data_IF_423541178643
#
_entry.id   IF_423541178643
#
_cell.length_a   1.000
_cell.length_b   1.000
_cell.length_c   1.000
_cell.angle_alpha   90.00
_cell.angle_beta   90.00
_cell.angle_gamma   90.00
#
_symmetry.space_group_name_H-M   'P 1'
#
loop_
_entity.id
_entity.type
_entity.pdbx_description
1 polymer ?
#
# COMPACT_ATOMS: atom_id res chain seq x y z
N UNK A 1 20.90 -4.02 -8.54
CA UNK A 1 19.70 -3.58 -7.87
C UNK A 1 19.47 -5.02 -6.93
N UNK A 2 19.05 -5.05 -5.93
CA UNK A 2 18.74 -6.20 -5.05
C UNK A 2 17.31 -6.91 -5.57
N UNK A 3 16.36 -5.84 -5.46
CA UNK A 3 15.28 -6.26 -5.35
C UNK A 3 14.40 -4.36 -5.21
N UNK A 4 13.11 -4.72 -5.78
CA UNK A 4 12.11 -3.96 -5.83
C UNK A 4 11.15 -4.08 -5.16
N UNK A 5 10.86 -2.98 -4.15
CA UNK A 5 9.65 -2.74 -3.05
C UNK A 5 8.10 -1.89 -3.43
N UNK A 6 7.13 -3.01 -3.44
CA UNK A 6 5.70 -1.87 -4.10
C UNK A 6 5.02 -2.15 -2.61
N UNK A 7 4.48 -0.82 -2.41
CA UNK A 7 3.67 -0.37 -1.26
C UNK A 7 2.40 -1.18 -1.38
N UNK A 8 1.92 -0.74 -2.39
CA UNK A 8 0.77 -1.03 -2.23
C UNK A 8 0.23 -1.30 -4.36
N UNK A 9 -1.15 -1.76 -4.41
CA UNK A 9 -1.33 -2.20 -6.18
C UNK A 9 -2.56 -0.72 -6.79
N UNK A 10 -2.31 0.23 -6.39
CA UNK A 10 -2.25 1.16 -7.25
C UNK A 10 -2.05 1.41 -8.78
N UNK A 11 -2.45 1.69 -9.50
CA UNK A 11 -2.19 1.84 -11.34
C UNK A 11 -0.72 2.72 -11.25
N UNK A 12 -0.69 4.02 -10.30
CA UNK A 12 0.54 4.85 -10.14
C UNK A 12 1.73 4.19 -9.46
N UNK A 13 1.38 3.36 -8.59
CA UNK A 13 2.57 2.67 -8.03
C UNK A 13 3.12 1.42 -8.68
N UNK A 14 2.12 0.95 -9.47
CA UNK A 14 2.39 -0.63 -9.95
C UNK A 14 2.39 -0.67 -11.40
N UNK A 15 2.06 0.75 -12.44
CA UNK A 15 1.76 0.56 -13.59
C UNK A 15 3.34 0.60 -15.06
N UNK A 16 4.45 1.35 -13.69
CA UNK A 16 5.14 1.11 -14.59
C UNK A 16 6.30 -0.08 -14.22
N UNK A 17 5.84 -1.01 -13.40
CA UNK A 17 7.20 -2.09 -13.22
C UNK A 17 6.76 -3.52 -14.38
N UNK A 18 6.05 -3.30 -15.59
CA UNK A 18 6.63 -4.50 -16.61
C UNK A 18 7.78 -3.47 -17.96
N UNK A 19 7.63 -2.04 -17.58
CA UNK A 19 9.04 -1.48 -18.27
C UNK A 19 9.79 -1.63 -17.70
N UNK A 20 10.03 -1.26 -16.19
CA UNK A 20 11.35 -1.62 -15.56
C UNK A 20 11.60 -2.95 -15.73
N UNK A 21 11.16 -3.79 -15.45
CA UNK A 21 11.44 -5.45 -15.55
C UNK A 21 12.18 -5.88 -17.11
N UNK A 22 11.87 -5.27 -17.71
CA UNK A 22 12.54 -5.79 -19.36
C UNK A 22 14.38 -4.97 -19.54
N UNK A 23 14.19 -3.64 -17.98
CA UNK A 23 15.91 -3.33 -17.77
C UNK A 23 16.08 -3.97 -17.10
N UNK A 24 15.34 -3.90 -16.17
CA UNK A 24 16.58 -4.42 -14.68
C UNK A 24 14.99 -5.88 -14.04
N UNK A 25 16.13 -7.26 -14.29
CA UNK A 25 15.71 -8.22 -13.36
C UNK A 25 16.13 -8.33 -12.24
N UNK A 26 15.35 -8.09 -11.44
CA UNK A 26 15.38 -7.99 -10.01
C UNK A 26 14.23 -8.33 -9.18
N UNK A 27 13.96 -9.13 -8.06
CA UNK A 27 12.81 -10.03 -7.30
C UNK A 27 12.19 -8.68 -7.48
N UNK A 28 10.93 -8.88 -6.79
CA UNK A 28 9.61 -8.10 -6.67
C UNK A 28 9.40 -8.52 -5.33
N UNK A 29 9.17 -7.32 -4.75
CA UNK A 29 8.54 -7.96 -3.14
C UNK A 29 7.40 -7.20 -2.82
N UNK A 30 6.19 -8.03 -2.78
CA UNK A 30 5.10 -7.22 -1.76
C UNK A 30 4.16 -7.74 -1.36
N UNK A 31 2.91 -7.31 -0.89
CA UNK A 31 2.16 -8.16 0.38
C UNK A 31 0.74 -8.78 -1.35
N UNK A 32 0.06 -9.87 -0.69
CA UNK A 32 -0.55 -10.93 -1.27
C UNK A 32 -1.25 -10.28 -2.36
N UNK A 33 -2.33 -9.10 -2.05
CA UNK A 33 -3.11 -8.38 -3.19
C UNK A 33 -2.70 -7.84 -4.23
N UNK A 34 -1.47 -6.97 -3.62
CA UNK A 34 -0.42 -5.93 -4.49
C UNK A 34 0.26 -7.15 -5.62
N UNK A 35 0.58 -8.50 -5.32
CA UNK A 35 1.50 -9.12 -6.09
C UNK A 35 0.22 -10.03 -6.84
N UNK A 36 -0.91 -10.14 -6.42
CA UNK A 36 -2.10 -10.73 -7.18
C UNK A 36 -2.25 -9.54 -8.82
N UNK A 37 -2.18 -8.28 -8.60
CA UNK A 37 -2.65 -7.24 -9.48
C UNK A 37 -1.21 -7.25 -10.19
N UNK A 38 0.13 -7.07 -10.09
CA UNK A 38 0.85 -6.95 -10.42
C UNK A 38 1.18 -8.40 -11.59
N UNK A 39 0.65 -9.27 -11.23
CA UNK A 39 0.90 -10.66 -12.40
C UNK A 39 -0.42 -10.46 -13.14
N UNK A 40 -1.45 -10.34 -12.84
CA UNK A 40 -2.42 -9.78 -14.11
C UNK A 40 -1.57 -9.31 -15.13
N UNK A 41 -1.20 -7.71 -14.37
CA UNK A 41 -0.07 -6.68 -15.70
C UNK A 41 1.09 -7.56 -16.03
N UNK A 42 1.78 -8.64 -15.30
CA UNK A 42 3.10 -9.02 -15.62
C UNK A 42 2.54 -10.17 -16.81
N UNK A 43 1.35 -11.17 -17.30
CA UNK A 43 0.59 -11.46 -18.17
C UNK A 43 0.67 -11.03 -19.46
N UNK A 44 0.10 -9.54 -19.34
CA UNK A 44 -0.33 -8.69 -20.49
C UNK A 44 1.31 -8.21 -21.01
N UNK A 45 2.18 -8.64 -20.46
CA UNK A 45 3.66 -8.59 -21.38
C UNK A 45 4.44 -9.70 -21.34
N UNK A 46 3.75 -10.83 -20.90
CA UNK A 46 4.65 -11.85 -21.03
C UNK A 46 5.88 -12.06 -20.19
N UNK A 47 5.58 -11.37 -18.97
CA UNK A 47 6.93 -11.34 -18.21
C UNK A 47 6.57 -12.29 -16.83
N UNK A 48 5.49 -12.64 -16.72
CA UNK A 48 5.42 -13.34 -15.38
C UNK A 48 6.03 -14.71 -15.35
N UNK A 49 6.71 -15.62 -16.24
CA UNK A 49 7.79 -16.78 -15.77
C UNK A 49 9.29 -16.13 -15.73
N UNK A 50 9.30 -15.02 -16.24
CA UNK A 50 10.85 -14.27 -16.06
C UNK A 50 10.81 -13.17 -15.06
N UNK A 51 9.93 -13.28 -14.00
CA UNK A 51 9.80 -12.59 -12.89
C UNK A 51 9.69 -13.08 -11.42
N UNK A 52 11.03 -12.96 -10.45
CA UNK A 52 10.74 -13.52 -9.22
C UNK A 52 9.42 -12.69 -8.32
N UNK A 53 8.60 -13.42 -8.44
CA UNK A 53 7.26 -12.38 -7.17
C UNK A 53 7.43 -12.98 -5.50
N UNK A 54 7.85 -12.72 -4.66
CA UNK A 54 8.45 -12.72 -3.12
C UNK A 54 7.21 -12.14 -2.44
N UNK A 55 6.26 -12.89 -1.95
CA UNK A 55 4.92 -12.84 -0.79
C UNK A 55 5.63 -12.27 0.29
N UNK A 56 5.01 -11.14 1.06
CA UNK A 56 5.90 -10.36 2.16
C UNK A 56 4.61 -10.10 3.19
N UNK A 57 4.40 -9.80 4.26
CA UNK A 57 3.12 -9.29 4.86
C UNK A 57 3.96 -8.16 5.65
N UNK A 58 3.18 -7.42 6.68
CA UNK A 58 3.33 -6.34 7.56
C UNK A 58 4.19 -7.21 8.92
N UNK A 59 5.57 -6.97 9.05
CA UNK A 59 6.58 -7.35 10.32
C UNK A 59 7.56 -8.22 9.54
N UNK A 60 7.29 -8.47 8.22
CA UNK A 60 8.31 -8.98 7.55
C UNK A 60 10.17 -8.54 7.43
N UNK A 61 10.58 -8.63 7.04
CA UNK A 61 12.32 -7.70 7.48
C UNK A 61 12.86 -8.96 6.40
N UNK A 62 13.33 -7.76 4.60
CA UNK A 62 13.87 -8.75 4.29
C UNK A 62 15.47 -8.19 3.88
N UNK A 63 16.70 -8.48 3.67
CA UNK A 63 17.62 -8.31 3.39
C UNK A 63 17.58 -8.28 2.14
N UNK A 64 18.31 -7.01 1.36
CA UNK A 64 18.41 -6.29 -0.10
C UNK A 64 20.16 -5.65 0.03
N UNK A 65 21.13 -6.88 0.19
CA UNK A 65 22.45 -5.89 0.27
C UNK A 65 22.76 -5.73 1.74
N UNK A 66 23.24 -4.59 1.57
CA UNK A 66 23.25 -3.69 2.77
C UNK A 66 21.73 -3.16 4.15
N UNK A 67 21.02 -3.00 3.07
CA UNK A 67 19.91 -3.08 3.95
C UNK A 67 18.69 -4.09 4.17
N UNK A 68 18.05 -3.37 5.21
CA UNK A 68 17.17 -4.40 5.38
C UNK A 68 15.66 -3.56 5.04
N UNK A 69 14.30 -4.23 4.53
CA UNK A 69 13.57 -3.60 4.59
C UNK A 69 12.70 -4.07 5.29
N UNK A 70 11.85 -3.55 6.15
CA UNK A 70 10.58 -3.86 6.96
C UNK A 70 9.17 -3.48 6.43
N UNK A 71 8.18 -4.31 6.16
CA UNK A 71 7.06 -4.01 5.87
C UNK A 71 5.98 -3.45 7.15
N UNK A 72 5.58 -2.19 7.06
CA UNK A 72 4.28 -2.00 8.53
C UNK A 72 3.27 -1.78 7.88
N UNK A 73 2.17 -2.34 8.36
CA UNK A 73 0.99 -2.04 7.65
C UNK A 73 0.59 -0.39 7.80
N UNK A 74 -0.32 -0.08 6.84
CA UNK A 74 -0.53 1.38 6.87
C UNK A 74 -2.37 0.96 5.77
N UNK A 75 -3.38 1.72 6.31
CA UNK A 75 -4.54 1.75 5.81
C UNK A 75 -4.59 2.76 5.01
N UNK A 76 -5.36 2.37 3.84
CA UNK A 76 -6.27 2.96 2.38
C UNK A 76 -6.45 2.63 1.83
N UNK A 77 -6.99 3.29 0.40
CA UNK A 77 -7.83 3.39 0.12
C UNK A 77 -7.86 1.52 -1.22
N UNK A 78 -7.13 1.22 -0.63
CA UNK A 78 -6.65 -0.57 -0.97
C UNK A 78 -6.22 -1.14 -0.24
N UNK A 79 -6.82 -2.84 0.30
CA UNK A 79 -6.38 -3.45 1.36
C UNK A 79 -4.70 -4.10 0.72
N UNK A 80 -4.19 -4.78 2.21
CA UNK A 80 -2.84 -4.78 2.25
C UNK A 80 -1.66 -3.83 1.84
N UNK A 81 -1.83 -2.01 1.68
CA UNK A 81 -0.84 -1.38 1.72
C UNK A 81 -0.04 -1.64 2.85
N UNK A 82 1.14 -0.83 2.56
CA UNK A 82 2.53 -1.59 3.47
C UNK A 82 3.30 0.09 3.27
N UNK A 83 3.85 0.59 4.67
CA UNK A 83 5.71 1.66 4.30
C UNK A 83 6.34 0.33 4.44
N UNK A 84 7.69 0.69 4.46
CA UNK A 84 8.22 0.86 4.80
C UNK A 84 9.37 1.47 5.86
N UNK A 85 10.41 0.83 6.67
CA UNK A 85 11.11 1.49 7.30
C UNK A 85 12.69 0.50 7.23
N UNK A 86 13.37 1.43 6.20
CA UNK A 86 14.52 0.83 5.37
C UNK A 86 15.19 1.42 6.08
N UNK A 87 16.32 0.05 6.72
CA UNK A 87 18.07 0.49 7.86
C UNK A 87 18.88 0.28 6.92
N UNK A 88 19.86 1.79 6.95
CA UNK A 88 21.20 1.66 6.19
C UNK A 88 22.34 1.90 7.24
N UNK A 89 23.09 1.33 6.34
CA UNK A 89 24.46 1.67 7.38
C UNK A 89 24.53 3.52 8.24
N UNK A 90 23.46 4.16 7.74
CA UNK A 90 24.06 5.58 7.57
C UNK A 90 22.23 5.93 8.77
N UNK A 91 21.28 4.97 8.79
CA UNK A 91 20.01 5.38 9.47
C UNK A 91 18.79 4.78 8.84
N UNK A 92 17.76 4.86 9.51
CA UNK A 92 16.34 4.42 9.18
C UNK A 92 15.72 5.81 8.23
N UNK A 93 15.71 4.94 7.16
CA UNK A 93 14.46 5.64 6.26
C UNK A 93 13.02 5.55 6.01
N UNK A 94 12.33 6.28 6.20
CA UNK A 94 10.93 5.77 6.08
C UNK A 94 10.60 6.11 5.01
N UNK A 95 9.45 4.89 4.65
CA UNK A 95 8.54 5.20 2.94
C UNK A 95 7.50 5.23 3.68
N UNK A 96 6.28 6.32 3.76
CA UNK A 96 4.89 5.57 3.78
C UNK A 96 4.28 5.14 3.03
N UNK A 97 4.50 5.29 1.76
CA UNK A 97 3.34 4.99 0.85
C UNK A 97 2.12 6.06 0.57
N UNK A 98 1.06 5.47 0.21
CA UNK A 98 -0.12 6.42 0.35
C UNK A 98 -0.54 5.47 1.44
N UNK A 99 -1.44 6.56 2.58
CA UNK A 99 -1.59 6.15 4.02
C UNK A 99 -2.83 7.01 4.02
N UNK A 100 -3.84 6.84 5.73
CA UNK A 100 -4.44 7.45 6.18
C UNK A 100 -4.11 6.85 7.30
N UNK A 101 -4.67 7.40 8.38
CA UNK A 101 -4.89 7.47 9.99
C UNK A 101 -6.22 7.48 9.82
N UNK A 102 -7.08 6.07 10.11
CA UNK A 102 -8.78 6.10 10.25
C UNK A 102 -8.83 4.75 11.02
N UNK A 103 -9.01 5.07 12.05
CA UNK A 103 -9.77 3.45 13.22
C UNK A 103 -10.62 2.73 12.61
N UNK A 104 -11.07 3.10 12.12
CA UNK A 104 -12.83 2.53 11.96
C UNK A 104 -12.38 1.69 10.43
N UNK A 105 -11.29 1.55 9.85
CA UNK A 105 -11.09 1.12 8.56
C UNK A 105 -11.41 -0.47 8.68
N UNK A 106 -11.90 -1.42 7.85
CA UNK A 106 -12.22 -2.82 7.91
C UNK A 106 -10.84 -3.42 7.97
N UNK A 107 -9.69 -2.72 7.32
CA UNK A 107 -8.13 -3.16 6.93
C UNK A 107 -7.65 -3.58 8.35
N UNK A 108 -8.06 -3.12 9.15
CA UNK A 108 -7.10 -2.17 10.14
C UNK A 108 -6.71 -0.70 10.28
N UNK A 109 -6.23 -0.78 11.69
CA UNK A 109 -5.55 0.37 11.62
C UNK A 109 -3.96 0.81 11.29
N UNK A 110 -3.42 2.19 10.48
CA UNK A 110 -1.97 1.75 10.51
C UNK A 110 -1.22 1.74 11.68
N UNK A 111 -0.03 1.14 12.09
CA UNK A 111 0.22 0.34 12.94
C UNK A 111 1.56 1.71 13.67
N UNK A 112 0.88 2.59 14.59
CA UNK A 112 0.89 3.77 14.68
C UNK A 112 2.18 3.26 16.19
N UNK A 113 1.73 1.74 16.34
CA UNK A 113 2.66 1.61 17.77
C UNK A 113 4.42 1.30 16.69
N UNK A 114 4.36 0.96 15.58
CA UNK A 114 6.20 0.66 15.01
C UNK A 114 6.35 2.35 14.77
N UNK A 115 5.52 2.91 14.59
CA UNK A 115 5.77 4.03 13.82
C UNK A 115 6.38 4.72 15.22
N UNK A 116 5.87 5.17 15.62
CA UNK A 116 6.16 5.08 17.20
C UNK A 116 7.51 4.96 17.79
N UNK A 117 7.73 3.45 17.50
CA UNK A 117 8.94 2.88 18.02
C UNK A 117 10.15 3.50 17.54
N UNK A 118 9.64 3.59 15.88
CA UNK A 118 11.32 3.96 14.91
C UNK A 118 11.15 5.10 15.68
N UNK A 119 10.08 6.54 15.74
CA UNK A 119 10.27 7.62 15.96
C UNK A 119 11.63 7.46 17.05
N UNK A 120 11.31 7.01 18.15
CA UNK A 120 12.28 6.74 19.40
C UNK A 120 13.72 6.57 19.19
N UNK A 121 13.62 5.19 17.95
CA UNK A 121 15.28 4.59 17.43
C UNK A 121 15.99 6.16 17.01
N UNK A 122 15.06 6.36 16.27
CA UNK A 122 15.75 7.63 15.14
C UNK A 122 15.62 7.35 14.34
N UNK A 123 14.85 8.28 13.18
CA UNK A 123 14.66 8.12 12.05
C UNK A 123 15.59 9.05 11.26
N UNK A 124 16.61 8.93 9.66
CA UNK A 124 17.24 9.72 9.44
C UNK A 124 16.71 10.23 8.15
N UNK A 125 15.16 9.86 7.57
CA UNK A 125 14.59 11.16 6.89
C UNK A 125 13.35 9.94 6.86
N UNK A 126 12.19 11.17 6.00
CA UNK A 126 10.72 10.59 6.28
C UNK A 126 10.65 10.77 4.72
N UNK A 127 9.67 9.95 3.88
CA UNK A 127 9.31 10.23 2.33
C UNK A 127 7.48 9.58 2.91
N UNK A 128 7.04 10.88 3.29
CA UNK A 128 5.70 10.80 3.57
C UNK A 128 4.76 11.33 2.36
N UNK A 129 3.66 10.94 1.95
CA UNK A 129 2.44 10.64 1.77
C UNK A 129 2.45 12.35 1.80
N UNK A 130 1.98 13.47 0.91
CA UNK A 130 1.19 14.75 0.77
C UNK A 130 0.37 14.41 -0.17
N UNK A 131 -0.46 14.08 -0.33
CA UNK A 131 -1.48 14.33 -1.54
C UNK A 131 -2.33 15.24 -1.06
N UNK A 132 -3.03 15.69 0.07
CA UNK A 132 -4.15 16.14 0.53
C UNK A 132 -2.82 17.47 1.40
N UNK A 133 -2.18 17.77 1.41
CA UNK A 133 -1.05 18.44 1.84
C UNK A 133 -1.45 19.87 2.32
N UNK A 134 -2.17 20.45 1.03
CA UNK A 134 -2.38 21.74 0.78
C UNK A 134 -4.30 22.03 1.21
N UNK A 135 -4.90 20.82 1.77
CA UNK A 135 -6.46 21.05 1.85
C UNK A 135 -6.43 21.41 3.11
N UNK A 136 -7.00 22.13 3.54
CA UNK A 136 -7.40 22.27 4.87
C UNK A 136 -8.66 21.28 5.38
N UNK A 137 -8.91 21.21 6.69
CA UNK A 137 -9.39 20.17 7.26
C UNK A 137 -9.31 18.73 7.23
N UNK A 138 -10.01 17.79 7.72
CA UNK A 138 -9.99 15.95 7.68
C UNK A 138 -10.78 15.57 7.06
N UNK A 139 -10.20 14.33 6.45
CA UNK A 139 -11.02 13.52 6.05
C UNK A 139 -11.92 12.68 6.64
N UNK A 140 -13.17 12.61 6.19
CA UNK A 140 -14.30 11.86 7.36
C UNK A 140 -13.92 10.26 6.86
N UNK A 141 -14.08 9.75 8.10
CA UNK A 141 -13.46 8.61 8.13
C UNK A 141 -14.48 7.18 7.08
N UNK A 142 -14.05 6.08 7.13
CA UNK A 142 -14.90 5.24 6.67
C UNK A 142 -16.22 4.62 6.95
N UNK A 143 -16.31 4.41 8.04
CA UNK A 143 -17.80 4.21 8.69
C UNK A 143 -18.78 6.07 8.37
N UNK A 144 -18.47 6.84 8.14
CA UNK A 144 -19.05 7.95 7.57
C UNK A 144 -19.83 7.21 6.56
N UNK A 145 -19.14 6.95 5.63
CA UNK A 145 -19.40 6.36 3.97
C UNK A 145 -20.46 5.28 4.00
N UNK A 146 -20.19 4.20 5.23
CA UNK A 146 -20.72 3.07 5.29
C UNK A 146 -21.66 3.42 5.56
N UNK A 147 -22.56 4.44 6.69
CA UNK A 147 -23.84 4.59 7.44
C UNK A 147 -24.29 5.55 6.29
N UNK A 148 -23.79 6.06 5.61
CA UNK A 148 -24.34 6.90 4.39
C UNK A 148 -25.27 6.12 3.42
N UNK A 149 -24.00 5.15 3.53
CA UNK A 149 -24.82 3.61 2.11
C UNK A 149 -25.55 3.66 2.24
N UNK A 150 -25.54 2.69 3.85
CA UNK A 150 -26.67 2.31 4.74
C UNK A 150 -28.14 3.02 4.57
N UNK A 151 -27.72 4.27 4.73
CA UNK A 151 -29.23 4.86 5.12
C UNK A 151 -29.97 4.95 3.39
N UNK A 152 -29.21 5.43 2.29
CA UNK A 152 -29.70 5.25 0.98
C UNK A 152 -30.15 4.19 0.18
N UNK A 153 -29.89 2.92 0.82
CA UNK A 153 -30.24 1.54 0.56
C UNK A 153 -31.48 0.91 1.06
N UNK A 154 -31.39 1.14 2.63
CA UNK A 154 -32.34 0.61 3.33
C UNK A 154 -33.78 1.63 2.88
N UNK A 155 -33.24 2.73 2.62
CA UNK A 155 -34.59 3.75 2.39
C UNK A 155 -35.06 3.82 0.31
N UNK A 156 -34.30 2.41 -0.39
CA UNK A 156 -34.22 3.01 -1.62
C UNK A 156 -35.66 1.64 -2.43
N UNK A 157 -36.69 2.45 -2.85
CA UNK A 157 -37.53 1.42 -3.22
C UNK A 157 -37.00 0.33 -4.89
N UNK A 158 -35.94 1.71 -5.27
CA UNK A 158 -35.93 0.95 -6.84
C UNK A 158 -33.87 0.40 -6.69
N UNK A 159 -34.17 0.27 -8.13
CA UNK A 159 -32.64 -0.13 -8.27
C UNK A 159 -31.77 0.64 -8.33
N UNK A 160 -30.63 0.16 -7.49
CA UNK A 160 -29.36 1.04 -6.64
C UNK A 160 -28.38 0.61 -7.46
N UNK A 161 -27.64 1.61 -8.60
CA UNK A 161 -26.57 1.37 -9.25
C UNK A 161 -25.23 2.26 -8.22
N UNK A 162 -24.64 1.25 -8.02
CA UNK A 162 -23.04 1.39 -7.26
C UNK A 162 -22.21 1.32 -8.37
N UNK A 163 -21.18 2.28 -8.38
CA UNK A 163 -20.10 2.93 -8.68
C UNK A 163 -19.06 3.27 -8.53
N UNK A 164 -17.90 2.51 -8.00
CA UNK A 164 -16.60 2.51 -7.57
C UNK A 164 -14.88 1.81 -8.28
N UNK A 165 -14.02 2.77 -7.96
CA UNK A 165 -12.70 2.44 -8.43
C UNK A 165 -12.63 0.55 -7.87
N UNK A 166 -12.52 -0.18 -8.77
CA UNK A 166 -12.11 -1.51 -9.05
C UNK A 166 -10.84 -1.89 -7.62
N UNK A 167 -9.78 -1.15 -7.53
CA UNK A 167 -9.03 -1.38 -6.08
C UNK A 167 -9.79 -1.20 -4.86
N UNK A 168 -11.42 -0.30 -4.86
CA UNK A 168 -11.76 -0.13 -2.99
C UNK A 168 -12.70 -1.37 -3.18
N UNK A 169 -12.24 -2.78 -2.84
CA UNK A 169 -13.07 -3.69 -2.56
C UNK A 169 -14.03 -3.10 -1.14
N UNK A 170 -13.63 -2.54 -0.42
CA UNK A 170 -13.69 -2.31 0.80
C UNK A 170 -15.87 -1.20 0.64
N UNK A 171 -15.71 -1.25 -0.26
CA UNK A 171 -17.25 -0.42 -0.87
C UNK A 171 -17.80 -1.08 -1.60
N UNK A 172 -17.67 -2.15 -1.60
CA UNK A 172 -19.04 -3.13 -2.23
C UNK A 172 -19.55 -4.39 -1.25
#
# INVERSE_FOLDING_TARGET
IRGIFLTHGHEDHIGALPYVLQAVNAPVHATPLTLGLIKLKLEEHDLVSKTQLVTHHPGDVVKAGCFSVEFIHVNHSIADAVAFAIHTPVGTVIMTGDFKIDPTSEDGMTDLGRFGMLGKEGVYALLCDSTNVERQGYTPSESVVSESLDRHFKGCKNRIIVTTFASNMHRI
#
